data_IF_533042438707
#
_entry.id   IF_533042438707
#
_cell.length_a   1.000
_cell.length_b   1.000
_cell.length_c   1.000
_cell.angle_alpha   90.00
_cell.angle_beta   90.00
_cell.angle_gamma   90.00
#
_symmetry.space_group_name_H-M   'P 1'
#
loop_
_entity.id
_entity.type
_entity.pdbx_description
1 polymer ?
#
# COMPACT_ATOMS: atom_id res chain seq x y z
N UNK A 1 -40.69 -31.86 -58.65
CA UNK A 1 -39.65 -31.99 -57.91
C UNK A 1 -40.17 -31.19 -57.02
N UNK A 2 -39.58 -31.31 -55.74
CA UNK A 2 -40.34 -30.30 -54.48
C UNK A 2 -39.41 -30.02 -54.27
N UNK A 3 -39.05 -28.03 -54.17
CA UNK A 3 -37.75 -27.35 -54.52
C UNK A 3 -37.81 -27.26 -52.78
N UNK A 4 -36.71 -27.46 -52.16
CA UNK A 4 -36.39 -27.37 -50.99
C UNK A 4 -35.47 -25.81 -50.84
N UNK A 5 -36.36 -25.19 -49.85
CA UNK A 5 -35.60 -23.53 -49.54
C UNK A 5 -35.10 -23.30 -48.58
N UNK A 6 -34.17 -22.71 -48.39
CA UNK A 6 -33.50 -22.05 -46.85
C UNK A 6 -34.08 -21.51 -46.28
N UNK A 7 -34.06 -21.64 -44.92
CA UNK A 7 -34.90 -20.92 -43.51
C UNK A 7 -34.79 -19.66 -43.52
N UNK A 8 -35.36 -18.55 -43.04
CA UNK A 8 -35.23 -17.36 -42.50
C UNK A 8 -35.96 -16.77 -42.08
N UNK A 9 -35.58 -16.06 -40.92
CA UNK A 9 -37.17 -15.23 -40.04
C UNK A 9 -38.33 -15.25 -39.91
N UNK A 10 -38.36 -15.31 -41.65
CA UNK A 10 -40.11 -14.81 -42.25
C UNK A 10 -40.49 -16.25 -43.20
N UNK A 11 -39.54 -16.83 -43.31
CA UNK A 11 -39.57 -17.95 -43.90
C UNK A 11 -39.52 -19.58 -43.54
N UNK A 12 -40.15 -20.63 -43.60
CA UNK A 12 -40.14 -21.89 -42.83
C UNK A 12 -39.23 -22.42 -44.21
N UNK A 13 -37.99 -23.08 -43.71
CA UNK A 13 -36.99 -24.17 -44.81
C UNK A 13 -36.21 -25.17 -44.47
N UNK A 14 -35.43 -25.29 -45.23
CA UNK A 14 -33.93 -26.07 -44.32
C UNK A 14 -33.03 -25.06 -43.43
N UNK A 15 -31.87 -25.66 -42.47
CA UNK A 15 -31.19 -25.31 -42.03
C UNK A 15 -30.19 -26.26 -42.10
N UNK A 16 -28.89 -25.46 -42.40
CA UNK A 16 -27.78 -26.14 -42.04
C UNK A 16 -27.21 -25.78 -40.54
N UNK A 17 -26.53 -27.60 -39.89
CA UNK A 17 -25.81 -26.73 -38.65
C UNK A 17 -24.63 -26.01 -38.83
N UNK A 18 -24.09 -25.51 -37.62
CA UNK A 18 -22.96 -25.67 -37.57
C UNK A 18 -22.42 -25.71 -36.02
N UNK A 19 -21.19 -26.57 -35.69
CA UNK A 19 -20.51 -26.23 -34.19
C UNK A 19 -19.60 -25.47 -34.02
N UNK A 20 -19.04 -24.86 -34.82
CA UNK A 20 -18.15 -23.39 -35.16
C UNK A 20 -18.69 -22.61 -33.58
N UNK A 21 -17.67 -21.84 -33.29
CA UNK A 21 -17.64 -21.11 -31.76
C UNK A 21 -17.65 -19.52 -32.18
N UNK A 22 -17.47 -19.53 -33.41
CA UNK A 22 -16.79 -18.19 -33.79
C UNK A 22 -17.66 -17.75 -35.42
N UNK A 23 -18.89 -18.79 -35.79
CA UNK A 23 -19.35 -18.43 -36.86
C UNK A 23 -20.26 -16.96 -36.82
N UNK A 24 -19.66 -16.41 -37.83
CA UNK A 24 -20.57 -15.09 -38.93
C UNK A 24 -21.94 -15.11 -38.93
N UNK A 25 -22.01 -16.85 -39.91
CA UNK A 25 -23.05 -16.86 -40.85
C UNK A 25 -24.29 -16.82 -40.58
N UNK A 26 -25.26 -16.18 -40.76
CA UNK A 26 -26.38 -15.67 -40.56
C UNK A 26 -27.61 -17.00 -41.27
N UNK A 27 -27.26 -17.73 -41.82
CA UNK A 27 -27.52 -18.81 -42.53
C UNK A 27 -27.78 -20.12 -41.92
N UNK A 28 -26.57 -20.37 -41.07
CA UNK A 28 -26.13 -21.79 -40.22
C UNK A 28 -26.56 -21.28 -38.63
N UNK A 29 -27.48 -22.33 -38.49
CA UNK A 29 -28.32 -22.67 -36.98
C UNK A 29 -27.04 -23.06 -35.99
N UNK A 30 -26.69 -22.67 -35.15
CA UNK A 30 -25.64 -23.34 -33.78
C UNK A 30 -26.27 -24.53 -33.29
N UNK A 31 -25.11 -25.39 -33.02
CA UNK A 31 -25.75 -26.66 -32.54
C UNK A 31 -25.17 -26.76 -30.44
N UNK A 32 -26.15 -27.33 -30.12
CA UNK A 32 -26.11 -27.75 -28.55
C UNK A 32 -24.51 -27.21 -28.28
N UNK A 33 -23.60 -28.32 -29.14
CA UNK A 33 -22.08 -28.31 -28.95
C UNK A 33 -21.51 -26.99 -28.91
N UNK A 34 -21.90 -26.02 -30.05
CA UNK A 34 -21.38 -25.04 -30.07
C UNK A 34 -21.60 -24.13 -28.59
N UNK A 35 -22.52 -24.11 -28.48
CA UNK A 35 -23.62 -23.53 -27.13
C UNK A 35 -22.73 -23.58 -26.01
N UNK A 36 -22.49 -25.23 -25.51
CA UNK A 36 -22.19 -25.44 -24.66
C UNK A 36 -20.59 -24.96 -24.77
N UNK A 37 -19.80 -24.82 -25.51
CA UNK A 37 -17.96 -24.89 -25.47
C UNK A 37 -18.00 -23.20 -25.27
N UNK A 38 -19.02 -22.42 -25.79
CA UNK A 38 -19.19 -20.86 -25.63
C UNK A 38 -19.59 -20.70 -23.87
N UNK A 39 -20.37 -21.29 -23.92
CA UNK A 39 -20.73 -21.03 -22.38
C UNK A 39 -19.80 -21.76 -21.01
N UNK A 40 -19.12 -22.71 -21.38
CA UNK A 40 -17.85 -23.02 -20.81
C UNK A 40 -16.61 -21.87 -20.54
N UNK A 41 -16.30 -21.30 -21.89
CA UNK A 41 -14.99 -20.22 -22.27
C UNK A 41 -15.64 -19.18 -21.32
N UNK A 42 -17.20 -18.65 -21.31
CA UNK A 42 -17.52 -17.35 -20.61
C UNK A 42 -17.61 -17.75 -19.16
N UNK A 43 -17.28 -18.93 -18.46
CA UNK A 43 -17.77 -19.14 -17.46
C UNK A 43 -16.16 -19.17 -16.35
N UNK A 44 -15.44 -18.78 -17.49
CA UNK A 44 -13.84 -18.77 -16.54
C UNK A 44 -13.65 -17.48 -16.96
N UNK A 45 -14.35 -16.34 -17.81
CA UNK A 45 -14.01 -15.28 -18.32
C UNK A 45 -14.65 -14.49 -16.80
N UNK A 46 -13.19 -12.90 -16.27
CA UNK A 46 -13.72 -12.14 -15.10
C UNK A 46 -14.97 -11.36 -15.03
N UNK A 47 -16.09 -11.00 -14.09
CA UNK A 47 -16.89 -10.39 -14.55
C UNK A 47 -16.62 -9.08 -15.22
N UNK A 48 -17.85 -8.66 -16.11
CA UNK A 48 -17.61 -7.49 -16.56
C UNK A 48 -17.31 -5.78 -15.27
N UNK A 49 -18.29 -6.36 -14.70
CA UNK A 49 -18.59 -5.01 -13.28
C UNK A 49 -17.57 -5.18 -12.11
N UNK A 50 -16.64 -5.26 -12.04
CA UNK A 50 -15.74 -5.53 -10.67
C UNK A 50 -15.03 -6.30 -10.98
N UNK A 51 -14.31 -6.80 -11.66
CA UNK A 51 -13.74 -8.15 -11.61
C UNK A 51 -12.71 -8.80 -10.45
N UNK A 52 -13.02 -9.20 -9.74
CA UNK A 52 -11.83 -10.18 -8.95
C UNK A 52 -10.63 -10.48 -10.02
N UNK A 53 -9.07 -10.34 -9.76
CA UNK A 53 -8.29 -10.24 -10.52
C UNK A 53 -7.27 -11.19 -9.60
N UNK A 54 -7.24 -12.40 -10.63
CA UNK A 54 -6.52 -13.27 -9.95
C UNK A 54 -5.47 -13.92 -10.76
N UNK A 55 -3.91 -14.28 -9.77
CA UNK A 55 -2.70 -14.38 -10.40
C UNK A 55 -2.15 -13.53 -10.50
N UNK A 56 -1.56 -13.21 -11.21
CA UNK A 56 -0.20 -12.26 -11.58
C UNK A 56 -0.97 -11.33 -13.00
N UNK A 57 -2.21 -10.55 -13.09
CA UNK A 57 -2.20 -9.34 -13.98
C UNK A 57 -1.35 -8.58 -14.77
N UNK A 58 -1.17 -8.58 -15.78
CA UNK A 58 -0.08 -7.32 -15.91
C UNK A 58 -0.94 -6.48 -16.47
N UNK A 59 -0.92 -5.12 -16.37
CA UNK A 59 -0.96 -4.06 -17.40
C UNK A 59 -0.09 -3.08 -18.07
N UNK A 60 -0.34 -2.26 -18.88
CA UNK A 60 0.78 -1.36 -19.34
C UNK A 60 1.33 -0.51 -18.04
N UNK A 61 2.48 -0.26 -18.02
CA UNK A 61 3.09 0.49 -17.19
C UNK A 61 2.90 2.33 -17.32
N UNK A 62 2.29 2.97 -16.69
CA UNK A 62 1.78 4.45 -16.71
C UNK A 62 3.48 5.10 -17.19
N UNK A 63 3.31 6.53 -17.38
CA UNK A 63 4.52 7.48 -17.30
C UNK A 63 4.42 7.53 -15.41
N UNK A 64 5.54 8.20 -15.35
CA UNK A 64 5.36 8.74 -13.79
C UNK A 64 4.75 10.01 -13.68
N UNK A 65 4.68 10.38 -14.64
CA UNK A 65 3.70 12.38 -14.71
C UNK A 65 2.32 11.84 -14.58
N UNK A 66 1.60 10.54 -14.68
CA UNK A 66 0.34 10.14 -15.09
C UNK A 66 -0.15 10.45 -13.97
N UNK A 67 -1.29 10.65 -13.70
CA UNK A 67 -2.56 11.40 -12.47
C UNK A 67 -4.14 11.29 -12.60
N UNK A 68 -4.07 10.02 -13.82
CA UNK A 68 -5.72 9.84 -14.43
C UNK A 68 -6.42 8.83 -13.55
N UNK A 69 -7.15 7.66 -14.42
CA UNK A 69 -7.43 6.74 -14.11
C UNK A 69 -6.35 5.35 -14.42
N UNK A 70 -5.37 5.73 -14.41
CA UNK A 70 -4.63 4.19 -14.98
C UNK A 70 -4.28 3.61 -13.97
N UNK A 71 -4.31 1.76 -14.42
CA UNK A 71 -4.03 1.11 -13.18
C UNK A 71 -2.51 1.35 -12.97
N UNK A 72 -2.39 1.62 -11.22
CA UNK A 72 -1.13 1.91 -10.94
C UNK A 72 -0.29 0.77 -10.46
N UNK A 73 0.52 0.36 -11.56
CA UNK A 73 1.23 -1.17 -11.59
C UNK A 73 2.14 -1.25 -10.38
N UNK A 74 2.61 -2.30 -9.85
CA UNK A 74 4.10 -2.40 -9.54
C UNK A 74 5.36 -1.51 -9.60
N UNK A 75 5.92 -1.47 -11.24
CA UNK A 75 6.52 -0.77 -11.69
C UNK A 75 6.71 0.75 -11.46
N UNK A 76 5.68 1.48 -11.74
CA UNK A 76 4.66 2.88 -11.41
C UNK A 76 5.15 3.06 -9.86
N UNK A 77 4.20 2.32 -8.95
CA UNK A 77 4.45 2.65 -7.84
C UNK A 77 5.94 2.29 -7.29
N UNK A 78 7.13 1.76 -7.83
CA UNK A 78 8.34 1.43 -7.53
C UNK A 78 9.27 2.69 -7.58
N UNK A 79 8.77 3.36 -9.36
CA UNK A 79 9.57 4.29 -9.61
C UNK A 79 9.21 5.63 -9.07
N UNK A 80 7.93 5.93 -8.30
CA UNK A 80 7.25 7.29 -7.58
C UNK A 80 8.05 6.98 -6.41
N UNK A 81 7.74 5.89 -5.68
CA UNK A 81 8.81 5.74 -4.43
C UNK A 81 10.39 6.01 -4.26
N UNK A 82 10.96 5.48 -5.67
CA UNK A 82 12.81 5.70 -6.04
C UNK A 82 12.55 7.16 -6.40
N UNK A 83 11.67 7.98 -6.96
CA UNK A 83 11.85 9.84 -6.83
C UNK A 83 11.88 9.91 -5.54
N UNK A 84 10.66 9.98 -4.53
CA UNK A 84 10.77 10.27 -3.27
C UNK A 84 11.50 10.45 -2.79
N UNK A 85 12.24 9.16 -2.21
CA UNK A 85 13.83 8.47 -1.75
C UNK A 85 14.67 9.46 -2.58
N UNK A 86 15.17 9.31 -3.35
CA UNK A 86 16.09 10.01 -4.24
C UNK A 86 16.25 11.11 -4.28
N UNK A 87 14.86 12.07 -4.02
CA UNK A 87 14.87 13.25 -3.67
C UNK A 87 15.48 13.83 -2.91
N UNK A 88 15.87 12.69 -2.13
CA UNK A 88 16.55 12.83 -0.54
C UNK A 88 17.22 12.22 0.51
N UNK A 89 18.29 11.31 -0.42
CA UNK A 89 19.10 10.32 0.77
C UNK A 89 19.69 10.84 1.85
N UNK A 90 20.15 11.96 1.72
CA UNK A 90 21.02 12.38 2.72
C UNK A 90 20.20 13.10 4.16
N UNK A 91 18.75 13.09 3.26
CA UNK A 91 18.11 13.33 4.52
C UNK A 91 17.16 12.50 5.01
N UNK A 92 16.44 11.23 4.80
CA UNK A 92 16.29 10.13 4.92
C UNK A 92 17.54 9.56 5.95
N UNK A 93 18.86 9.74 5.68
CA UNK A 93 19.67 8.90 6.51
C UNK A 93 20.28 10.24 7.56
N UNK A 94 20.26 11.49 7.58
CA UNK A 94 20.02 11.83 8.54
C UNK A 94 19.11 12.25 9.78
N UNK A 95 17.71 11.81 9.09
CA UNK A 95 16.27 11.62 9.76
C UNK A 95 16.88 10.35 11.11
N UNK A 96 17.20 8.82 10.17
CA UNK A 96 17.63 8.00 10.87
C UNK A 96 18.72 8.50 11.62
N UNK A 97 19.89 8.79 11.60
CA UNK A 97 21.07 9.10 12.69
C UNK A 97 20.17 10.03 13.56
N UNK A 98 19.18 11.01 13.83
CA UNK A 98 18.74 11.52 15.12
C UNK A 98 17.79 10.33 15.40
N UNK A 99 16.98 9.71 14.83
CA UNK A 99 16.31 9.15 15.48
C UNK A 99 17.12 8.00 16.42
N UNK A 100 18.39 7.32 15.98
CA UNK A 100 19.44 6.66 16.52
C UNK A 100 19.68 7.57 17.49
N UNK A 101 20.32 8.68 17.76
CA UNK A 101 20.83 9.18 18.09
C UNK A 101 20.02 9.58 19.77
N UNK A 102 18.92 9.81 19.31
CA UNK A 102 17.69 9.83 20.29
C UNK A 102 17.20 8.91 20.98
N UNK A 103 17.73 7.22 20.50
CA UNK A 103 16.71 6.25 21.33
C UNK A 103 15.95 5.78 20.76
N UNK A 104 15.45 6.41 19.69
CA UNK A 104 13.71 5.76 19.22
C UNK A 104 13.39 6.31 20.42
N UNK A 105 13.47 7.22 21.40
CA UNK A 105 11.88 7.23 22.74
C UNK A 105 10.86 8.17 22.01
N UNK A 106 10.39 7.91 21.76
CA UNK A 106 8.56 8.72 21.99
C UNK A 106 8.18 9.58 22.82
N UNK A 107 9.25 9.70 24.46
CA UNK A 107 9.06 10.77 25.66
C UNK A 107 10.66 11.00 25.71
N UNK A 108 10.95 11.42 24.78
CA UNK A 108 12.56 12.10 24.91
C UNK A 108 12.91 13.05 26.00
N UNK A 109 11.86 14.43 25.93
CA UNK A 109 11.68 15.11 26.69
C UNK A 109 11.32 14.97 28.09
N UNK A 110 10.31 14.05 28.37
CA UNK A 110 9.95 13.27 29.47
C UNK A 110 10.99 12.68 30.06
N UNK A 111 11.70 11.73 29.32
CA UNK A 111 12.65 10.63 29.60
C UNK A 111 14.05 11.61 30.19
N UNK A 112 14.37 12.62 29.62
CA UNK A 112 16.13 13.70 29.81
C UNK A 112 14.83 14.47 30.96
N UNK A 113 14.10 15.01 31.12
CA UNK A 113 13.77 15.67 32.61
C UNK A 113 13.67 14.55 33.87
N UNK A 114 13.37 13.48 33.46
CA UNK A 114 13.61 12.70 34.62
C UNK A 114 14.93 12.14 35.10
N UNK A 115 15.63 12.09 34.33
CA UNK A 115 16.98 12.13 34.62
C UNK A 115 17.77 13.00 34.76
N UNK A 116 17.03 14.49 34.95
CA UNK A 116 17.44 15.55 35.02
C UNK A 116 17.26 15.88 36.92
N UNK A 117 16.18 15.52 36.78
CA UNK A 117 15.41 15.56 38.40
C UNK A 117 15.91 14.76 39.64
N UNK A 118 16.50 13.37 38.94
CA UNK A 118 17.08 12.96 39.88
C UNK A 118 18.46 13.55 39.79
N UNK A 119 19.36 14.11 39.55
CA UNK A 119 20.70 14.03 39.69
C UNK A 119 21.14 14.99 41.27
N UNK A 120 20.01 15.94 41.83
CA UNK A 120 20.41 16.07 42.81
C UNK A 120 20.09 15.51 43.98
N UNK A 121 19.77 14.44 44.06
CA UNK A 121 19.42 13.62 45.02
C UNK A 121 20.80 11.89 45.44
N UNK A 122 21.57 12.54 43.53
CA UNK A 122 22.28 11.25 44.05
C UNK A 122 23.96 11.66 44.81
N UNK A 123 23.48 13.06 45.40
CA UNK A 123 24.83 13.19 46.34
C UNK A 123 24.24 13.83 47.62
N UNK A 124 24.77 13.28 48.31
CA UNK A 124 24.08 13.31 50.11
C UNK A 124 24.85 15.16 50.22
N UNK A 125 25.89 15.50 49.52
CA UNK A 125 26.29 16.83 50.00
C UNK A 125 25.52 17.70 49.22
N UNK A 126 25.62 17.40 47.91
CA UNK A 126 24.69 18.79 47.40
C UNK A 126 22.84 18.64 47.66
N UNK A 127 22.78 17.04 48.06
CA UNK A 127 21.20 17.57 48.70
C UNK A 127 21.30 18.07 50.49
N UNK A 128 22.14 18.18 50.74
CA UNK A 128 22.03 18.72 52.04
C UNK A 128 22.50 20.57 51.75
N UNK A 129 23.19 20.95 50.95
CA UNK A 129 23.42 22.01 50.67
C UNK A 129 22.28 22.77 50.02
N UNK A 130 21.45 22.25 48.97
CA UNK A 130 20.94 22.33 48.20
C UNK A 130 19.32 22.68 49.32
N UNK A 131 19.04 24.61 49.02
CA UNK A 131 18.03 24.99 49.54
C UNK A 131 18.28 25.33 51.07
N UNK A 132 19.57 25.15 50.95
CA UNK A 132 20.17 25.99 52.95
C UNK A 132 20.40 27.79 52.10
N UNK A 133 19.98 28.41 53.29
CA UNK A 133 20.29 30.12 53.28
C UNK A 133 21.93 29.89 53.52
N UNK A 134 22.50 31.12 53.61
CA UNK A 134 24.06 31.00 54.22
C UNK A 134 24.51 30.99 55.16
N UNK A 135 23.58 31.24 56.08
CA UNK A 135 23.97 30.66 57.21
C UNK A 135 23.60 29.17 57.56
N UNK A 136 22.80 28.81 56.99
CA UNK A 136 22.48 27.26 57.01
C UNK A 136 24.09 26.31 56.74
N UNK A 137 24.25 27.18 55.41
CA UNK A 137 25.44 26.64 54.59
C UNK A 137 27.04 26.85 55.87
N UNK A 138 27.15 27.79 56.56
CA UNK A 138 28.24 28.11 57.51
C UNK A 138 28.03 27.01 58.32
N UNK A 139 27.45 26.88 59.04
CA UNK A 139 26.59 25.93 60.40
C UNK A 139 27.29 24.39 59.40
N UNK A 140 26.77 23.70 58.49
CA UNK A 140 27.09 22.72 57.45
C UNK A 140 28.57 22.37 57.29
N UNK A 141 29.40 23.34 56.71
CA UNK A 141 30.52 23.61 56.76
C UNK A 141 31.26 23.68 58.20
N UNK A 142 30.76 23.72 59.00
CA UNK A 142 31.95 23.87 60.92
C UNK A 142 32.55 25.21 60.51
N UNK A 143 32.12 26.28 59.64
CA UNK A 143 32.40 27.52 60.05
C UNK A 143 32.17 28.55 61.26
N UNK A 144 31.30 28.17 61.78
CA UNK A 144 30.53 29.34 62.80
C UNK A 144 31.53 29.11 64.08
N UNK A 145 31.90 29.93 64.92
CA UNK A 145 32.65 29.81 65.66
C UNK A 145 31.38 29.91 66.55
N UNK A 146 31.64 29.02 68.06
CA UNK A 146 30.65 28.62 68.84
C UNK A 146 30.87 29.87 70.18
#
# INVERSE_FOLDING_TARGET
MISLEDASLTKKGIVKLSSATDSDSEALAATPKAVKTVIGEVQVKAPLDSPALTGTPTAPTPETTAAGIEIATAAFVAAKVAQLVGSAPETLDTLKELADALGNDPNFATTVLNKLAGKQPLDDTLTALSGKSVDGLIEYVGLRET
#
